data_IF_776153187531
#
_entry.id   IF_776153187531
#
_cell.length_a   1.000
_cell.length_b   1.000
_cell.length_c   1.000
_cell.angle_alpha   90.00
_cell.angle_beta   90.00
_cell.angle_gamma   90.00
#
_symmetry.space_group_name_H-M   'P 1'
#
loop_
_entity.id
_entity.type
_entity.pdbx_description
1 polymer ?
#
# COMPACT_ATOMS: atom_id res chain seq x y z
N UNK A 1 24.85 -9.06 13.39
CA UNK A 1 24.02 -8.91 12.64
C UNK A 1 23.69 -8.54 13.94
N UNK A 2 22.43 -7.38 14.22
CA UNK A 2 21.49 -7.11 15.27
C UNK A 2 20.10 -7.99 14.36
N UNK A 3 19.48 -9.03 15.43
CA UNK A 3 18.23 -9.81 14.91
C UNK A 3 17.21 -9.34 15.60
N UNK A 4 16.34 -8.61 14.21
CA UNK A 4 15.22 -8.29 14.57
C UNK A 4 14.60 -8.88 15.57
N UNK A 5 13.75 -7.93 16.14
CA UNK A 5 12.50 -8.50 17.12
C UNK A 5 11.61 -8.85 16.56
N UNK A 6 10.96 -8.08 15.48
CA UNK A 6 10.45 -8.54 14.72
C UNK A 6 10.36 -8.77 12.96
N UNK A 7 9.60 -9.33 12.45
CA UNK A 7 9.70 -9.60 11.10
C UNK A 7 9.03 -8.90 10.60
N UNK A 8 8.59 -7.98 10.77
CA UNK A 8 7.38 -7.18 9.78
C UNK A 8 6.83 -6.23 11.02
N UNK A 9 7.28 -4.40 10.48
CA UNK A 9 6.39 -3.33 11.65
C UNK A 9 5.88 -2.82 10.21
N UNK A 10 4.63 -2.33 10.78
CA UNK A 10 3.49 -2.51 10.24
C UNK A 10 2.89 -0.68 10.94
N UNK A 11 2.95 0.05 9.52
CA UNK A 11 1.96 1.52 10.20
C UNK A 11 0.44 1.63 9.17
N UNK A 12 -0.59 1.01 10.35
CA UNK A 12 -1.58 0.93 10.07
C UNK A 12 -2.43 2.16 10.06
N UNK A 13 -3.15 3.12 9.07
CA UNK A 13 -3.96 4.34 9.14
C UNK A 13 -5.41 3.77 9.17
N UNK A 14 -6.14 4.33 10.13
CA UNK A 14 -7.46 4.37 10.00
C UNK A 14 -8.44 5.22 9.96
N UNK A 15 -9.67 5.71 9.16
CA UNK A 15 -10.46 6.87 9.57
C UNK A 15 -11.67 6.27 10.07
N UNK A 16 -12.69 7.42 10.82
CA UNK A 16 -13.93 6.52 10.75
C UNK A 16 -15.03 6.61 9.85
N UNK A 17 -14.63 7.15 8.76
CA UNK A 17 -15.48 7.80 7.70
C UNK A 17 -15.56 6.81 7.02
N UNK A 18 -16.38 6.09 5.33
CA UNK A 18 -16.59 5.36 4.53
C UNK A 18 -15.67 6.48 3.50
N UNK A 19 -14.72 5.68 2.58
CA UNK A 19 -14.81 6.57 1.29
C UNK A 19 -15.71 7.41 0.32
N UNK A 20 -15.62 8.02 -0.63
CA UNK A 20 -16.25 8.46 -1.39
C UNK A 20 -16.58 7.70 -2.20
N UNK A 21 -15.53 6.42 -2.84
CA UNK A 21 -15.80 4.91 -3.07
C UNK A 21 -16.88 3.90 -2.42
N UNK A 22 -17.67 4.05 -2.23
CA UNK A 22 -18.32 2.95 -1.89
C UNK A 22 -17.55 1.64 -2.03
N UNK A 23 -17.49 0.45 -0.74
CA UNK A 23 -17.31 -0.37 -0.53
C UNK A 23 -18.21 -1.86 -1.49
N UNK A 24 -17.76 -2.84 -1.55
CA UNK A 24 -18.84 -3.83 -2.31
C UNK A 24 -19.83 -4.42 -1.33
N UNK A 25 -19.09 -4.67 0.29
CA UNK A 25 -19.53 -4.91 1.79
C UNK A 25 -19.38 -4.15 2.84
N UNK A 26 -20.63 -3.44 3.41
CA UNK A 26 -20.89 -2.99 4.49
C UNK A 26 -20.39 -1.27 4.56
N UNK A 27 -20.89 -0.98 3.21
CA UNK A 27 -21.48 0.56 2.61
C UNK A 27 -21.25 1.63 3.61
N UNK A 28 -22.68 1.35 3.88
CA UNK A 28 -22.56 2.28 5.25
C UNK A 28 -22.86 1.96 6.60
N UNK A 29 -21.55 1.13 7.01
CA UNK A 29 -21.14 0.79 8.78
C UNK A 29 -19.19 0.24 8.24
N UNK A 30 -18.63 1.45 8.56
CA UNK A 30 -17.07 1.77 8.35
C UNK A 30 -16.73 1.06 9.63
N UNK A 31 -17.17 0.58 11.10
CA UNK A 31 -16.96 0.09 12.01
C UNK A 31 -16.83 -1.89 11.42
N UNK A 32 -17.96 -2.17 10.95
CA UNK A 32 -18.30 -3.43 10.24
C UNK A 32 -16.65 -3.84 9.34
N UNK A 33 -16.53 -2.39 7.89
CA UNK A 33 -15.84 -2.56 7.28
C UNK A 33 -13.92 -2.74 7.53
N UNK A 34 -14.41 -2.27 8.18
CA UNK A 34 -12.40 -1.86 9.00
C UNK A 34 -11.97 -3.45 9.99
N UNK A 35 -13.08 -3.65 10.82
CA UNK A 35 -12.75 -4.99 11.22
C UNK A 35 -12.67 -6.36 10.35
N UNK A 36 -13.66 -6.37 9.20
CA UNK A 36 -13.63 -7.26 7.94
C UNK A 36 -12.37 -7.23 7.97
N UNK A 37 -11.66 -6.03 7.01
CA UNK A 37 -10.25 -5.64 6.60
C UNK A 37 -9.40 -5.74 7.80
N UNK A 38 -9.19 -5.50 9.26
CA UNK A 38 -8.12 -5.83 10.11
C UNK A 38 -8.12 -7.54 10.40
N UNK A 39 -9.49 -8.21 10.47
CA UNK A 39 -8.94 -9.66 10.91
C UNK A 39 -8.68 -10.07 9.86
N UNK A 40 -8.94 -9.94 8.53
CA UNK A 40 -8.68 -10.45 7.07
C UNK A 40 -6.90 -10.09 7.01
N UNK A 41 -6.56 -9.14 7.12
CA UNK A 41 -4.94 -8.67 7.71
C UNK A 41 -4.27 -9.57 8.82
N UNK A 42 -4.47 -9.77 10.11
CA UNK A 42 -4.51 -10.19 10.74
C UNK A 42 -4.41 -12.13 10.75
N UNK A 43 -5.20 -12.85 9.74
CA UNK A 43 -5.46 -13.59 9.50
C UNK A 43 -4.15 -13.87 8.17
N UNK A 44 -4.01 -12.92 7.28
CA UNK A 44 -2.64 -12.95 5.91
C UNK A 44 -1.47 -13.39 6.87
N UNK A 45 -0.98 -12.77 8.08
CA UNK A 45 0.25 -12.68 8.08
C UNK A 45 1.11 -14.06 8.22
N UNK A 46 -0.04 -15.73 8.94
CA UNK A 46 0.38 -16.67 9.56
C UNK A 46 1.39 -16.64 10.41
N UNK A 47 2.57 -17.21 10.50
CA UNK A 47 3.58 -16.82 11.50
C UNK A 47 4.70 -15.77 12.11
N UNK A 48 4.25 -14.32 10.85
CA UNK A 48 4.98 -13.05 11.16
C UNK A 48 4.93 -12.66 12.63
N UNK A 49 6.27 -12.60 13.03
CA UNK A 49 5.66 -10.92 14.39
C UNK A 49 5.77 -10.04 13.96
N UNK A 50 4.69 -9.32 14.37
CA UNK A 50 4.42 -8.34 13.35
C UNK A 50 4.58 -7.11 14.83
N UNK A 51 4.79 -6.07 14.84
CA UNK A 51 4.96 -4.80 15.02
C UNK A 51 4.42 -3.68 14.80
N UNK A 52 3.06 -3.27 15.39
CA UNK A 52 2.08 -2.10 14.36
C UNK A 52 1.94 -0.64 15.28
N UNK A 53 2.36 0.09 14.49
CA UNK A 53 1.74 1.43 14.56
C UNK A 53 0.42 1.63 14.16
N UNK A 54 -0.46 2.15 15.15
CA UNK A 54 -2.06 1.88 15.03
C UNK A 54 -2.37 3.59 15.37
N UNK A 55 -2.93 4.63 13.31
CA UNK A 55 -2.53 6.03 13.51
C UNK A 55 -3.99 5.64 13.10
N UNK A 56 -4.66 6.07 14.20
CA UNK A 56 -5.71 6.53 14.92
C UNK A 56 -6.05 8.33 14.29
N UNK A 57 -6.89 8.15 13.35
CA UNK A 57 -7.35 9.71 13.09
C UNK A 57 -8.84 9.99 12.94
N UNK A 58 -9.21 10.75 14.22
CA UNK A 58 -10.55 11.53 14.55
C UNK A 58 -11.38 9.86 14.68
N UNK A 59 -10.79 9.13 15.28
CA UNK A 59 -11.28 7.65 15.62
C UNK A 59 -11.63 7.95 16.99
N UNK A 60 -13.11 7.05 17.42
CA UNK A 60 -13.88 6.80 18.63
C UNK A 60 -13.09 5.75 19.13
N UNK A 61 -12.98 5.84 20.37
CA UNK A 61 -12.32 4.10 20.99
C UNK A 61 -12.79 3.10 20.90
N UNK A 62 -13.47 2.78 20.22
CA UNK A 62 -13.97 1.61 20.11
C UNK A 62 -13.44 0.87 18.27
N UNK A 63 -12.51 1.60 18.02
CA UNK A 63 -11.76 1.48 16.76
C UNK A 63 -10.16 0.97 17.87
N UNK A 64 -9.88 1.52 18.70
CA UNK A 64 -8.80 0.77 19.50
C UNK A 64 -8.87 -0.80 19.97
N UNK A 65 -10.06 -1.17 20.18
CA UNK A 65 -11.05 -2.59 20.69
C UNK A 65 -10.43 -3.26 19.77
N UNK A 66 -10.63 -3.05 18.26
CA UNK A 66 -10.51 -3.64 17.38
C UNK A 66 -8.97 -4.60 17.37
N UNK A 67 -8.02 -3.21 17.35
CA UNK A 67 -6.75 -4.26 17.78
C UNK A 67 -6.22 -5.00 18.94
N UNK A 68 -6.97 -4.49 19.82
CA UNK A 68 -6.33 -5.10 21.30
C UNK A 68 -7.38 -6.78 21.47
N UNK A 69 -7.94 -6.85 20.83
CA UNK A 69 -8.66 -7.97 20.56
C UNK A 69 -7.58 -9.28 19.95
N UNK A 70 -6.74 -8.97 18.96
CA UNK A 70 -6.21 -9.24 17.34
C UNK A 70 -3.95 -9.44 17.89
N UNK A 71 -3.78 -8.20 18.73
CA UNK A 71 -2.14 -7.99 19.22
C UNK A 71 -2.22 -8.06 20.39
N UNK A 72 -0.98 -8.32 21.30
CA UNK A 72 -0.25 -7.83 22.50
C UNK A 72 -0.38 -6.44 22.62
N UNK A 73 -0.64 -6.04 23.99
CA UNK A 73 0.05 -4.61 23.96
C UNK A 73 1.57 -4.14 23.63
N UNK A 74 2.29 -4.98 23.90
CA UNK A 74 3.51 -5.07 23.89
C UNK A 74 3.88 -4.70 22.14
N UNK A 75 3.17 -5.02 20.96
CA UNK A 75 3.21 -5.29 19.89
C UNK A 75 2.43 -4.00 19.38
N UNK A 76 1.71 -3.17 20.02
CA UNK A 76 0.91 -2.11 19.40
C UNK A 76 1.37 -0.85 19.64
N UNK A 77 1.63 0.52 19.21
CA UNK A 77 1.74 1.74 19.39
C UNK A 77 0.98 2.46 19.00
N UNK A 78 -0.01 3.11 19.74
CA UNK A 78 -1.13 3.86 19.72
C UNK A 78 -0.67 4.94 19.15
N UNK A 79 -1.20 6.00 17.91
CA UNK A 79 -0.78 7.19 17.43
C UNK A 79 -2.12 8.18 16.83
N UNK A 80 -2.74 8.94 18.16
CA UNK A 80 -3.98 9.66 17.53
C UNK A 80 -3.63 10.88 17.43
N UNK A 81 -4.75 11.08 15.99
CA UNK A 81 -4.56 12.49 15.35
C UNK A 81 -6.14 12.86 15.49
N UNK A 82 -6.38 14.09 15.73
CA UNK A 82 -7.27 15.11 15.71
C UNK A 82 -8.00 15.17 14.23
N UNK A 83 -8.16 14.34 12.99
CA UNK A 83 -8.55 14.90 11.82
C UNK A 83 -7.81 15.29 10.72
N UNK A 84 -6.41 15.06 10.90
CA UNK A 84 -5.35 15.38 10.03
C UNK A 84 -5.67 14.69 8.28
N UNK A 85 -6.32 14.54 8.26
CA UNK A 85 -6.33 13.42 6.69
C UNK A 85 -4.95 12.62 6.16
N UNK A 86 -5.80 11.98 4.96
CA UNK A 86 -4.92 11.24 4.12
C UNK A 86 -3.49 11.46 4.22
N UNK A 87 -3.10 12.99 3.28
CA UNK A 87 -1.64 13.43 3.25
C UNK A 87 -1.27 13.36 4.44
N UNK A 88 -1.31 13.73 5.61
CA UNK A 88 -0.53 13.83 6.95
C UNK A 88 -0.83 12.51 7.66
N UNK A 89 -1.38 11.67 7.21
CA UNK A 89 -1.37 10.26 8.14
C UNK A 89 -0.63 9.65 7.39
N UNK A 90 -0.31 9.78 6.09
CA UNK A 90 0.86 8.57 5.20
C UNK A 90 2.16 9.75 5.38
N UNK A 91 2.33 10.70 5.54
CA UNK A 91 3.55 11.14 5.85
C UNK A 91 4.33 10.36 6.99
N UNK A 92 3.36 10.77 8.40
CA UNK A 92 3.53 10.16 9.60
C UNK A 92 3.75 8.52 9.07
N UNK A 93 3.02 7.27 8.45
CA UNK A 93 3.34 6.27 8.16
C UNK A 93 4.69 6.38 7.71
N UNK A 94 5.04 6.94 6.57
CA UNK A 94 6.38 6.90 5.98
C UNK A 94 7.65 7.01 7.33
N UNK A 95 7.42 8.40 7.85
CA UNK A 95 8.21 8.64 9.28
C UNK A 95 8.48 7.55 10.46
N UNK A 96 7.56 6.95 10.95
CA UNK A 96 7.18 5.77 11.76
C UNK A 96 8.08 4.62 11.65
N UNK A 97 7.98 4.35 9.60
CA UNK A 97 8.49 3.18 9.69
C UNK A 97 9.80 3.78 9.31
N UNK A 98 10.43 4.19 8.48
CA UNK A 98 12.00 4.91 8.81
C UNK A 98 12.44 5.14 9.83
N UNK A 99 11.89 5.35 10.81
CA UNK A 99 12.90 5.64 12.38
C UNK A 99 12.88 4.64 13.05
N UNK A 100 11.96 3.81 13.11
CA UNK A 100 11.59 2.42 13.67
C UNK A 100 12.57 1.26 13.67
N UNK A 101 13.18 0.35 15.14
CA UNK A 101 14.16 -0.12 14.50
C UNK A 101 13.69 -1.78 14.44
N UNK A 102 12.16 -2.46 14.71
CA UNK A 102 11.86 -3.18 15.13
C UNK A 102 11.91 -4.42 14.31
N UNK A 103 12.43 -4.18 12.87
CA UNK A 103 12.18 -4.89 11.85
C UNK A 103 12.76 -4.07 10.59
N UNK A 104 13.01 -4.75 9.65
CA UNK A 104 13.67 -4.88 8.58
C UNK A 104 12.66 -4.52 7.34
N UNK A 105 11.51 -5.12 7.48
CA UNK A 105 10.36 -5.42 6.46
C UNK A 105 9.55 -4.02 7.46
N UNK A 106 9.54 -3.77 6.20
CA UNK A 106 8.23 -2.54 6.52
C UNK A 106 6.88 -2.05 5.97
N UNK A 107 5.66 -1.81 6.25
CA UNK A 107 4.25 -2.39 5.52
C UNK A 107 3.53 -0.85 5.74
N UNK A 108 2.72 0.13 5.24
CA UNK A 108 2.19 0.85 4.87
C UNK A 108 0.38 0.36 4.81
N UNK A 109 -0.15 0.04 5.41
CA UNK A 109 -1.28 -0.55 5.33
C UNK A 109 -2.51 0.45 6.08
N UNK A 110 -4.12 0.29 4.95
CA UNK A 110 -4.94 1.41 4.89
C UNK A 110 -5.91 -0.18 5.84
N UNK A 111 -7.41 1.17 5.98
CA UNK A 111 -8.38 0.35 6.99
C UNK A 111 -9.10 -0.28 5.78
N UNK A 112 -9.06 -0.47 4.60
CA UNK A 112 -9.84 -0.64 3.01
C UNK A 112 -9.38 -1.94 2.30
N UNK A 113 -8.53 -2.57 3.02
CA UNK A 113 -8.01 -3.80 2.39
C UNK A 113 -8.28 -4.89 2.67
N UNK A 114 -8.66 -5.85 2.06
CA UNK A 114 -8.98 -7.13 2.36
C UNK A 114 -7.84 -8.37 2.01
N UNK A 115 -7.73 -9.58 2.93
CA UNK A 115 -6.67 -9.96 2.69
C UNK A 115 -6.33 -11.33 2.58
N UNK A 116 -6.21 -12.45 1.67
CA UNK A 116 -5.98 -13.44 1.99
C UNK A 116 -5.56 -14.46 2.95
N UNK A 117 -5.82 -15.74 3.39
CA UNK A 117 -4.98 -16.00 5.26
C UNK A 117 -3.54 -16.35 4.33
N UNK A 118 -2.95 -16.66 5.33
CA UNK A 118 -1.13 -17.32 5.25
C UNK A 118 0.01 -16.77 3.63
N UNK A 119 -1.27 -15.44 3.17
CA UNK A 119 -0.65 -14.90 1.88
C UNK A 119 0.41 -14.48 1.79
N UNK A 120 0.32 -13.52 3.13
CA UNK A 120 1.55 -12.13 3.67
C UNK A 120 2.71 -12.38 3.66
N UNK A 121 3.33 -13.85 4.34
CA UNK A 121 4.55 -13.94 4.46
C UNK A 121 5.28 -14.31 2.67
N UNK A 122 4.38 -14.71 1.72
CA UNK A 122 5.06 -15.02 0.30
C UNK A 122 5.67 -13.45 0.45
N UNK A 123 5.06 -12.32 0.42
CA UNK A 123 5.21 -10.92 -0.01
C UNK A 123 6.62 -10.53 0.49
N UNK A 124 6.63 -10.86 1.99
CA UNK A 124 8.22 -10.76 2.95
C UNK A 124 8.86 -11.49 2.05
N UNK A 125 8.84 -12.65 1.70
CA UNK A 125 10.13 -13.51 1.18
C UNK A 125 10.28 -13.14 -0.35
N UNK A 126 8.96 -12.67 -0.75
CA UNK A 126 9.96 -12.30 -2.72
C UNK A 126 10.97 -11.36 -2.51
N UNK A 127 10.51 -10.42 -0.93
CA UNK A 127 11.48 -9.36 -1.07
C UNK A 127 12.88 -9.88 -0.75
N UNK A 128 13.04 -10.74 0.64
CA UNK A 128 14.39 -11.05 0.89
C UNK A 128 14.65 -11.71 0.06
N UNK A 129 13.97 -12.57 -0.42
CA UNK A 129 14.77 -13.63 -1.70
C UNK A 129 15.16 -12.65 -3.02
N UNK A 130 14.92 -11.64 -3.67
CA UNK A 130 14.96 -10.64 -4.28
C UNK A 130 15.45 -9.27 -4.13
N UNK A 131 16.87 -9.25 -4.02
CA UNK A 131 17.30 -8.03 -3.36
C UNK A 131 17.31 -6.58 -4.65
N UNK A 132 17.06 -6.85 -5.45
CA UNK A 132 16.67 -6.13 -6.94
C UNK A 132 15.12 -5.69 -6.65
N UNK A 133 14.41 -6.31 -6.01
CA UNK A 133 13.13 -5.84 -5.93
C UNK A 133 13.02 -5.12 -5.02
N UNK A 134 12.06 -4.07 -5.16
CA UNK A 134 12.28 -2.63 -3.87
C UNK A 134 10.88 -2.53 -3.37
N UNK A 135 9.80 -3.07 -4.22
CA UNK A 135 8.62 -2.69 -3.34
C UNK A 135 7.51 -3.90 -3.85
N UNK A 136 6.84 -4.07 -3.16
CA UNK A 136 5.59 -4.74 -3.10
C UNK A 136 4.02 -3.95 -2.97
N UNK A 137 3.14 -4.16 -4.08
CA UNK A 137 1.96 -4.26 -3.58
C UNK A 137 1.48 -5.29 -3.40
N UNK A 138 0.40 -5.78 -2.48
CA UNK A 138 0.08 -6.90 -2.19
C UNK A 138 -1.60 -7.18 -3.18
N UNK A 139 -1.86 -6.17 -3.99
CA UNK A 139 -3.14 -5.56 -4.14
C UNK A 139 -2.31 -5.59 -5.88
N UNK A 140 -3.12 -6.58 -6.75
CA UNK A 140 -3.18 -6.71 -8.13
C UNK A 140 -4.34 -5.40 -8.77
N UNK A 141 -3.97 -4.06 -9.24
CA UNK A 141 -4.81 -3.23 -9.12
C UNK A 141 -5.70 -3.56 -11.12
N UNK A 142 -6.86 -3.27 -11.28
CA UNK A 142 -7.17 -3.96 -12.16
C UNK A 142 -7.07 -2.88 -13.36
N UNK A 143 -6.66 -1.75 -12.98
CA UNK A 143 -6.14 -0.74 -14.03
C UNK A 143 -4.89 -1.13 -14.77
N UNK A 144 -4.15 -1.96 -14.43
CA UNK A 144 -2.55 -2.35 -14.77
C UNK A 144 -3.36 -3.60 -15.89
N UNK A 145 -4.42 -3.87 -16.17
CA UNK A 145 -4.72 -4.93 -17.36
C UNK A 145 -5.36 -3.93 -18.47
N UNK A 146 -6.54 -2.77 -17.91
CA UNK A 146 -7.97 -1.93 -18.62
C UNK A 146 -6.80 -0.79 -19.21
N UNK A 147 -6.14 0.12 -18.32
CA UNK A 147 -5.59 1.23 -18.87
C UNK A 147 -4.38 1.70 -19.80
N UNK A 148 -4.46 2.61 -20.70
CA UNK A 148 -3.39 2.77 -21.78
C UNK A 148 -2.60 3.30 -20.79
N UNK A 149 -2.24 3.75 -20.19
CA UNK A 149 -1.18 4.30 -19.09
C UNK A 149 -0.47 3.48 -18.44
N UNK A 150 -0.68 1.46 -18.00
CA UNK A 150 -0.08 1.12 -17.55
C UNK A 150 -0.01 -0.26 -18.89
N UNK A 151 -0.06 -0.29 -20.25
CA UNK A 151 0.01 -0.68 -21.22
C UNK A 151 1.92 -0.65 -21.72
N UNK A 152 2.67 -1.04 -20.85
CA UNK A 152 3.75 -1.11 -20.50
C UNK A 152 4.60 -2.52 -20.52
N UNK A 153 5.72 -2.80 -21.19
CA UNK A 153 6.24 -4.01 -20.99
C UNK A 153 6.67 -4.83 -19.52
N UNK A 154 6.06 -5.66 -18.90
CA UNK A 154 6.46 -5.82 -17.56
C UNK A 154 7.28 -7.02 -17.57
N UNK A 155 8.03 -7.29 -16.41
CA UNK A 155 8.67 -8.71 -16.62
C UNK A 155 7.68 -9.36 -15.26
N UNK A 156 7.88 -10.68 -15.63
CA UNK A 156 7.41 -12.13 -14.72
C UNK A 156 8.11 -12.69 -13.59
N UNK A 157 8.26 -13.33 -12.79
CA UNK A 157 8.84 -13.51 -11.80
C UNK A 157 8.39 -14.93 -10.81
N UNK A 158 8.47 -16.42 -11.04
CA UNK A 158 7.93 -17.26 -10.38
C UNK A 158 8.76 -17.01 -9.05
N UNK A 159 8.34 -16.78 -7.63
CA UNK A 159 8.54 -16.83 -6.75
C UNK A 159 7.80 -17.64 -5.41
N UNK A 160 8.13 -18.16 -4.32
CA UNK A 160 7.26 -18.44 -3.19
C UNK A 160 5.82 -18.90 -3.60
N UNK A 161 5.62 -20.21 -5.36
CA UNK A 161 4.86 -20.77 -5.60
C UNK A 161 3.61 -19.61 -5.92
N UNK A 162 4.02 -18.33 -6.43
CA UNK A 162 3.28 -17.25 -7.25
C UNK A 162 3.58 -16.42 -8.51
N UNK A 163 3.29 -16.12 -9.20
CA UNK A 163 3.56 -15.32 -10.28
C UNK A 163 4.28 -13.96 -9.62
N UNK A 164 5.15 -12.84 -10.39
CA UNK A 164 5.22 -11.70 -9.58
C UNK A 164 5.64 -10.57 -10.68
N UNK A 165 4.32 -9.85 -10.97
CA UNK A 165 4.48 -9.34 -12.08
C UNK A 165 4.84 -7.75 -11.58
N UNK A 166 6.24 -6.78 -12.66
CA UNK A 166 6.19 -5.67 -12.44
C UNK A 166 5.36 -4.95 -12.92
N UNK A 167 5.48 -4.06 -12.06
CA UNK A 167 3.89 -3.04 -12.27
C UNK A 167 5.14 -1.24 -12.09
N UNK A 168 4.33 -0.13 -12.39
CA UNK A 168 4.75 1.39 -12.24
C UNK A 168 4.59 2.06 -11.11
N UNK A 169 3.26 1.73 -10.86
CA UNK A 169 2.53 2.25 -9.68
C UNK A 169 1.31 1.40 -8.85
N UNK A 170 0.97 1.84 -7.90
CA UNK A 170 -0.19 1.10 -6.88
C UNK A 170 -0.38 2.70 -6.32
N UNK A 171 -1.00 2.37 -5.06
CA UNK A 171 -1.53 2.75 -3.88
C UNK A 171 -0.64 3.49 -3.04
N UNK A 172 -1.05 3.97 -1.63
CA UNK A 172 -0.02 4.12 -1.17
C UNK A 172 -0.13 2.90 0.31
N UNK A 173 -0.68 1.70 -0.29
CA UNK A 173 -0.32 0.58 0.40
C UNK A 173 0.77 -0.77 -0.47
N UNK A 174 1.63 -0.68 0.44
CA UNK A 174 2.52 -1.57 -0.36
C UNK A 174 4.13 -2.01 1.10
N UNK A 175 4.90 -2.71 0.80
CA UNK A 175 5.53 -3.60 1.36
C UNK A 175 6.93 -2.70 0.74
N UNK A 176 8.07 -2.52 1.64
CA UNK A 176 8.77 -2.35 1.50
C UNK A 176 10.27 -3.09 1.95
N UNK A 177 12.11 -2.77 2.17
CA UNK A 177 12.69 -2.59 3.18
C UNK A 177 12.87 -1.31 3.89
N UNK A 178 12.97 -1.09 5.30
CA UNK A 178 13.06 0.21 6.14
C UNK A 178 14.06 1.41 5.02
N UNK A 179 15.60 0.56 4.98
CA UNK A 179 16.50 0.92 3.98
C UNK A 179 16.44 1.39 2.97
N UNK A 180 15.34 0.77 2.04
CA UNK A 180 14.96 1.49 0.32
C UNK A 180 13.93 2.51 0.99
N UNK A 181 12.72 2.05 2.14
CA UNK A 181 12.10 3.54 2.32
C UNK A 181 12.77 4.75 2.84
N UNK A 182 14.16 4.36 3.22
CA UNK A 182 15.24 5.49 3.78
C UNK A 182 15.85 6.32 2.64
N UNK A 183 16.05 5.27 1.81
CA UNK A 183 16.76 5.90 0.45
C UNK A 183 15.92 6.88 -0.51
N UNK A 184 14.46 6.54 -0.49
CA UNK A 184 13.83 7.70 -1.59
C UNK A 184 12.66 8.25 -0.48
N UNK A 185 12.39 8.01 0.88
CA UNK A 185 11.74 8.78 1.89
C UNK A 185 11.41 10.00 1.27
N UNK A 186 11.99 11.25 0.72
CA UNK A 186 12.36 12.32 -0.36
C UNK A 186 10.83 12.59 -0.95
N UNK A 187 11.06 11.35 -1.78
CA UNK A 187 9.66 11.29 -2.93
C UNK A 187 8.59 11.21 -2.32
N UNK A 188 8.43 10.73 -1.25
CA UNK A 188 7.06 9.92 -0.46
C UNK A 188 6.94 11.47 0.33
N UNK A 189 7.92 12.12 0.83
CA UNK A 189 7.67 13.07 2.35
C UNK A 189 7.56 14.56 1.45
N UNK A 190 7.78 14.46 -0.65
CA UNK A 190 7.57 15.88 -0.77
C UNK A 190 6.14 16.75 -1.09
N UNK A 191 6.79 18.02 -0.69
CA UNK A 191 5.35 18.88 -0.63
C UNK A 191 4.06 19.31 -1.57
N UNK A 192 3.43 18.18 -1.32
CA UNK A 192 2.59 17.87 -2.70
C UNK A 192 1.08 18.97 -2.19
N UNK A 193 1.54 19.19 -1.36
CA UNK A 193 0.43 20.11 -0.79
C UNK A 193 -0.92 19.31 -0.39
N UNK A 194 -2.36 19.63 -0.05
CA UNK A 194 -3.36 18.91 0.50
C UNK A 194 -3.76 17.40 -0.36
N UNK A 195 -3.23 17.10 -1.28
CA UNK A 195 -3.33 15.80 -2.10
C UNK A 195 -1.75 15.08 -1.61
N UNK A 196 -2.14 13.53 -2.04
CA UNK A 196 -1.11 12.92 -1.86
C UNK A 196 -1.45 12.25 -3.08
N UNK A 197 -0.79 12.30 -4.33
CA UNK A 197 -0.46 11.99 -5.61
C UNK A 197 0.35 10.56 -5.61
N UNK A 198 -0.13 9.64 -5.09
CA UNK A 198 0.29 8.26 -5.87
C UNK A 198 0.97 7.99 -6.87
N UNK A 199 0.16 8.34 -7.53
CA UNK A 199 0.39 7.83 -9.57
C UNK A 199 2.40 8.80 -9.74
N UNK A 200 2.17 9.87 -8.88
CA UNK A 200 3.30 10.61 -9.91
C UNK A 200 4.67 10.31 -8.40
N UNK A 201 4.38 9.94 -7.37
CA UNK A 201 5.59 9.34 -6.92
C UNK A 201 6.19 8.31 -7.26
N UNK A 202 4.97 7.54 -7.67
CA UNK A 202 5.35 6.14 -8.81
C UNK A 202 5.88 6.28 -9.99
N UNK A 203 5.77 6.92 -10.25
CA UNK A 203 6.40 7.10 -11.64
C UNK A 203 7.97 7.82 -12.17
N UNK A 204 8.25 8.91 -10.79
CA UNK A 204 9.28 9.20 -10.22
C UNK A 204 10.22 8.16 -9.61
N UNK A 205 9.54 7.27 -9.13
CA UNK A 205 10.67 6.24 -8.62
C UNK A 205 10.91 5.34 -9.71
N UNK A 206 9.86 4.98 -10.33
CA UNK A 206 10.02 3.62 -11.38
C UNK A 206 10.72 4.69 -12.55
N UNK A 207 10.84 5.89 -12.60
CA UNK A 207 11.13 6.25 -13.99
C UNK A 207 10.34 5.97 -14.94
N UNK A 208 8.86 5.51 -15.09
CA UNK A 208 7.91 4.62 -16.12
C UNK A 208 7.28 6.05 -16.69
N UNK A 209 6.55 6.35 -17.78
CA UNK A 209 5.93 6.92 -18.59
C UNK A 209 6.58 9.26 -17.92
N UNK A 210 7.55 9.77 -17.22
CA UNK A 210 7.94 10.40 -17.26
C UNK A 210 9.00 11.38 -18.14
N UNK A 211 9.08 10.18 -19.24
CA UNK A 211 9.97 10.69 -20.25
C UNK A 211 9.28 10.43 -21.42
N UNK A 212 8.11 10.41 -21.93
CA UNK A 212 7.21 10.60 -22.69
C UNK A 212 6.82 12.15 -22.78
N UNK A 213 7.54 12.33 -23.65
CA UNK A 213 6.67 14.14 -24.05
C UNK A 213 5.10 14.09 -24.91
N UNK A 214 5.01 12.61 -26.18
CA UNK A 214 4.48 12.48 -27.14
C UNK A 214 3.16 12.30 -25.95
N UNK A 215 3.12 11.35 -24.92
CA UNK A 215 2.18 11.35 -23.97
C UNK A 215 1.59 11.64 -23.18
N UNK A 216 2.32 13.10 -22.81
CA UNK A 216 2.07 13.94 -21.74
C UNK A 216 1.56 14.67 -22.81
N UNK A 217 1.93 15.52 -23.87
CA UNK A 217 0.62 16.01 -24.85
C UNK A 217 -0.61 15.60 -24.92
N UNK A 218 -0.36 14.70 -25.26
CA UNK A 218 -2.04 13.94 -25.96
C UNK A 218 -2.83 14.10 -24.31
N UNK A 219 -2.15 13.67 -23.73
CA UNK A 219 -2.84 13.04 -22.38
C UNK A 219 -2.93 14.62 -21.16
N UNK A 220 -2.67 15.51 -21.94
CA UNK A 220 -2.82 17.04 -21.46
C UNK A 220 -4.05 17.46 -21.86
N UNK A 221 -4.79 16.45 -23.20
CA UNK A 221 -6.04 16.94 -23.52
C UNK A 221 -6.67 16.12 -23.09
N UNK A 222 -6.45 14.81 -23.64
CA UNK A 222 -7.57 13.62 -23.50
C UNK A 222 -7.68 13.11 -21.66
N UNK A 223 -6.51 13.18 -21.28
CA UNK A 223 -6.61 12.94 -19.43
C UNK A 223 -5.77 13.74 -18.27
N UNK A 224 -6.53 14.43 -18.21
CA UNK A 224 -6.05 15.85 -17.69
C UNK A 224 -5.25 15.90 -15.83
N UNK A 225 -5.80 13.87 -15.41
CA UNK A 225 -4.93 13.54 -14.18
C UNK A 225 -3.54 12.43 -14.31
N UNK A 226 -3.67 12.36 -15.49
CA UNK A 226 -1.87 11.33 -16.39
C UNK A 226 -0.76 12.23 -16.52
N UNK A 227 -1.62 13.58 -17.39
CA UNK A 227 -0.52 14.70 -17.41
C UNK A 227 -0.47 15.73 -15.87
N UNK A 228 -1.49 15.78 -15.24
CA UNK A 228 -0.95 16.54 -14.11
C UNK A 228 -0.06 15.41 -13.21
N UNK A 229 -0.34 14.49 -13.25
CA UNK A 229 0.85 13.46 -11.98
C UNK A 229 1.88 13.55 -12.70
N UNK A 230 2.37 13.67 -14.35
CA UNK A 230 3.46 13.60 -14.53
C UNK A 230 4.43 14.98 -13.84
N UNK A 231 3.72 16.28 -14.23
CA UNK A 231 3.88 17.67 -14.37
C UNK A 231 3.97 17.68 -12.39
N UNK A 232 3.63 16.83 -11.60
CA UNK A 232 3.52 16.97 -10.43
C UNK A 232 4.93 16.14 -9.78
N UNK A 233 5.16 14.98 -10.71
CA UNK A 233 6.45 14.26 -10.68
C UNK A 233 7.77 14.54 -11.13
N UNK A 234 7.93 15.81 -12.03
CA UNK A 234 8.77 16.27 -12.48
C UNK A 234 8.61 17.87 -11.65
N UNK A 235 8.32 18.40 -11.52
CA UNK A 235 8.00 19.63 -10.54
C UNK A 235 8.81 19.24 -8.55
N UNK A 236 8.29 18.28 -7.99
CA UNK A 236 8.75 18.07 -7.31
C UNK A 236 9.90 16.78 -6.76
N UNK A 237 9.54 15.94 -7.71
CA UNK A 237 10.93 14.74 -7.63
C UNK A 237 11.95 14.75 -8.70
N UNK A 238 12.36 15.79 -10.02
CA UNK A 238 13.08 16.06 -10.79
C UNK A 238 14.48 15.35 -10.46
N UNK A 239 14.65 15.69 -9.42
CA UNK A 239 16.28 15.01 -8.71
C UNK A 239 16.10 13.39 -8.82
N UNK A 240 15.11 12.91 -8.80
CA UNK A 240 15.12 11.49 -8.83
C UNK A 240 14.67 10.86 -9.97
N UNK A 241 13.97 11.58 -10.95
CA UNK A 241 13.57 11.05 -12.06
C UNK A 241 15.19 11.16 -12.99
N UNK A 242 16.32 12.47 -13.04
CA UNK A 242 17.67 12.28 -13.28
C UNK A 242 18.66 11.86 -12.73
N UNK A 243 18.80 11.80 -11.69
CA UNK A 243 19.65 11.36 -10.88
C UNK A 243 19.35 10.24 -9.94
N UNK A 244 18.79 9.96 -9.61
CA UNK A 244 18.36 8.99 -8.60
C UNK A 244 18.10 7.81 -9.55
N UNK A 245 18.18 6.33 -8.23
CA UNK A 245 18.06 5.17 -8.56
C UNK A 245 16.68 4.75 -9.39
N UNK A 246 16.45 3.85 -10.03
CA UNK A 246 15.67 3.49 -10.77
C UNK A 246 15.24 2.22 -9.39
N UNK A 247 14.16 2.35 -9.51
CA UNK A 247 13.46 1.31 -7.76
C UNK A 247 12.00 0.53 -8.92
N UNK A 248 12.31 -0.84 -8.37
CA UNK A 248 11.38 -1.42 -8.76
C UNK A 248 10.14 -1.87 -8.04
N UNK A 249 8.67 -2.16 -8.86
CA UNK A 249 7.38 -2.46 -7.92
C UNK A 249 6.98 -3.64 -8.23
N UNK A 250 6.57 -4.64 -8.01
CA UNK A 250 5.76 -5.86 -7.72
C UNK A 250 4.72 -6.01 -7.56
N UNK A 251 3.76 -7.23 -7.69
CA UNK A 251 2.42 -7.00 -7.69
C UNK A 251 2.61 -8.68 -7.86
N UNK A 252 1.84 -9.20 -6.49
CA UNK A 252 1.38 -11.09 -7.17
C UNK A 252 0.30 -11.43 -7.53
N UNK A 253 0.03 -12.66 -8.21
CA UNK A 253 -1.08 -13.00 -9.10
C UNK A 253 -1.21 -14.07 -8.93
N UNK A 254 -1.84 -14.67 -8.75
CA UNK A 254 -3.30 -13.90 -8.26
C UNK A 254 -3.06 -13.12 -7.33
N UNK A 255 -3.31 -11.77 -6.85
CA UNK A 255 -3.51 -11.33 -6.36
C UNK A 255 -3.96 -11.81 -4.58
N UNK A 256 -2.88 -11.26 -3.25
CA UNK A 256 -2.98 -11.53 -2.22
C UNK A 256 -3.80 -10.53 -1.19
N UNK A 257 -4.21 -9.49 -1.61
CA UNK A 257 -5.12 -8.76 -1.73
C UNK A 257 -6.05 -7.99 -1.97
N UNK A 258 -7.09 -7.65 -1.64
CA UNK A 258 -8.04 -6.41 -2.67
C UNK A 258 -8.49 -5.20 -1.92
N UNK A 259 -8.16 -4.30 -3.00
CA UNK A 259 -8.93 -2.79 -2.04
C UNK A 259 -10.73 -3.34 -2.30
N UNK A 260 -10.93 -2.44 -0.91
CA UNK A 260 -12.49 -2.42 -0.93
C UNK A 260 -12.86 -1.33 -1.43
N UNK A 261 -12.91 -1.26 -2.95
CA UNK A 261 -14.01 -0.20 -3.54
C UNK A 261 -14.82 -0.93 -4.84
N UNK A 262 -15.89 -0.92 -4.97
CA UNK A 262 -16.77 -1.56 -5.67
C UNK A 262 -16.17 -1.58 -7.33
N UNK A 263 -16.11 -2.64 -7.61
CA UNK A 263 -15.63 -1.75 -9.33
C UNK A 263 -14.03 -2.10 -9.49
N UNK A 264 -13.28 -2.20 -8.11
CA UNK A 264 -11.98 -2.24 -8.19
C UNK A 264 -11.45 -3.49 -8.00
N UNK A 265 -12.27 -4.65 -8.16
CA UNK A 265 -11.40 -5.70 -7.25
C UNK A 265 -10.38 -6.29 -8.05
N UNK A 266 -9.54 -7.15 -7.68
CA UNK A 266 -8.13 -7.69 -7.84
C UNK A 266 -8.72 -8.59 -8.76
N UNK A 267 -7.98 -9.35 -10.14
CA UNK A 267 -8.49 -9.96 -10.85
C UNK A 267 -8.14 -11.78 -10.62
N UNK A 268 -9.17 -12.67 -11.22
CA UNK A 268 -8.40 -14.19 -11.01
C UNK A 268 -8.97 -14.02 -9.98
N UNK A 269 -9.98 -13.82 -8.69
CA UNK A 269 -10.39 -14.29 -7.70
C UNK A 269 -11.79 -13.71 -7.77
N UNK A 270 -12.33 -14.84 -7.07
CA UNK A 270 -13.85 -14.65 -6.44
C UNK A 270 -14.30 -13.88 -5.29
N UNK A 271 -14.09 -12.73 -5.04
CA UNK A 271 -14.18 -11.69 -3.91
C UNK A 271 -15.29 -11.88 -2.87
N UNK A 272 -16.68 -11.84 -3.78
CA UNK A 272 -17.81 -12.03 -2.93
C UNK A 272 -17.39 -13.13 -2.16
N UNK A 273 -17.40 -14.59 -2.86
CA UNK A 273 -17.47 -15.75 -2.30
C UNK A 273 -15.95 -15.61 -0.70
N UNK A 274 -14.70 -14.81 -0.55
CA UNK A 274 -13.86 -14.40 0.09
C UNK A 274 -14.51 -13.69 0.78
N UNK A 275 -15.15 -12.79 0.97
CA UNK A 275 -15.91 -11.97 1.82
C UNK A 275 -17.03 -12.83 2.70
N UNK A 276 -17.86 -13.60 1.79
CA UNK A 276 -19.22 -14.51 2.33
C UNK A 276 -18.44 -15.64 3.37
N UNK A 277 -17.21 -16.13 3.40
CA UNK A 277 -16.54 -17.31 3.62
C UNK A 277 -15.80 -16.60 5.38
N UNK A 278 -15.41 -14.92 4.98
CA UNK A 278 -15.12 -14.96 6.39
C UNK A 278 -15.82 -13.44 6.81
N UNK A 279 -16.63 -13.75 7.19
CA UNK A 279 -17.47 -12.85 8.03
C UNK A 279 -17.05 -11.78 9.31
N UNK A 280 -16.81 -10.42 9.13
CA UNK A 280 -16.17 -10.31 10.51
C UNK A 280 -16.87 -11.09 11.74
N UNK A 281 -15.51 -11.78 12.75
CA UNK A 281 -16.12 -12.42 13.86
C UNK A 281 -16.20 -10.64 14.83
N UNK A 282 -17.60 -11.13 15.49
CA UNK A 282 -18.00 -10.26 16.86
C UNK A 282 -17.07 -9.80 17.33
#
# INVERSE_FOLDING_TARGET
>A
MNEFKHDLAVAYRIYPKVSSHPPPVFADDKLKLARLCLNSFKASLGNLRVKMWVLLDDCPPIYEELFSRLWAPDDLVWMRYPGVKDAATFREQVRILMEQTDAEMVYLAEDDYFYLPDQFPLAVNFLKHNPDAHFVSPYDHPDIYTTELHKLPRETRVAEGKNWNSCFSTTHTFLTRRDTLRECNWVFLAPYGRVSPDLAKWMALTKRRVFNPIAFARWSVTCRFWAGSIFLAWYYCWRQILFGKKYTLWVPHPSIANHMVAGMEAPGIDWQKEFDQRPPKV
#
